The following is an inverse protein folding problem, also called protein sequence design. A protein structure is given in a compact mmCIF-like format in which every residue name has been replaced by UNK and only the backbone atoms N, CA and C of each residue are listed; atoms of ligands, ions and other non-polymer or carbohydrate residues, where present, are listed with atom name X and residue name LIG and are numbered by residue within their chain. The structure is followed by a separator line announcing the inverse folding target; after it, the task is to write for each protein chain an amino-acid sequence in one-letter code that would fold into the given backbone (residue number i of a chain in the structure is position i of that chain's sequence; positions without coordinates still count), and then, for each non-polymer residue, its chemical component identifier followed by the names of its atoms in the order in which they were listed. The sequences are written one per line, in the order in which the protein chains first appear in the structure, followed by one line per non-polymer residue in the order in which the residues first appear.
data_IF_811481322847
#
_entry.id   IF_811481322847
#
_cell.length_a   1.000
_cell.length_b   1.000
_cell.length_c   1.000
_cell.angle_alpha   90.00
_cell.angle_beta   90.00
_cell.angle_gamma   90.00
#
_symmetry.space_group_name_H-M   'P 1'
#
loop_
_entity.id
_entity.type
_entity.pdbx_description
1 polymer ?
#
# COMPACT_ATOMS: atom_id res chain seq x y z
N UNK A 1 27.22 -80.22 26.44
CA UNK A 1 27.79 -79.31 25.79
C UNK A 1 26.64 -78.29 25.95
N UNK A 2 27.01 -77.08 27.01
CA UNK A 2 26.23 -76.37 27.06
C UNK A 2 26.99 -75.22 25.97
N UNK A 3 26.06 -74.79 25.23
CA UNK A 3 26.21 -73.03 24.73
C UNK A 3 25.98 -72.04 25.53
N UNK A 4 26.70 -71.56 25.76
CA UNK A 4 26.93 -70.00 26.64
C UNK A 4 26.28 -68.72 25.31
N UNK A 5 24.85 -68.34 25.84
CA UNK A 5 24.53 -66.80 25.43
C UNK A 5 24.91 -65.88 25.84
N UNK A 6 25.62 -64.79 24.71
CA UNK A 6 26.39 -63.73 24.67
C UNK A 6 25.52 -62.69 24.59
N UNK A 7 24.89 -61.96 25.44
CA UNK A 7 23.64 -60.62 25.28
C UNK A 7 24.76 -59.30 25.90
N UNK A 8 24.95 -58.97 23.98
CA UNK A 8 25.39 -57.35 23.92
C UNK A 8 24.26 -56.73 24.12
N UNK A 9 24.80 -55.95 24.82
CA UNK A 9 24.10 -54.31 25.39
C UNK A 9 24.08 -53.68 24.28
N UNK A 10 23.21 -53.44 23.65
CA UNK A 10 23.27 -51.76 23.07
C UNK A 10 23.27 -50.44 24.07
N UNK A 11 24.53 -49.98 23.61
CA UNK A 11 24.08 -48.79 24.86
C UNK A 11 23.80 -47.52 23.50
N UNK A 12 22.71 -47.18 23.92
CA UNK A 12 21.75 -46.11 23.29
C UNK A 12 23.05 -45.01 23.28
N UNK A 13 23.74 -43.99 22.28
CA UNK A 13 23.93 -43.10 22.34
C UNK A 13 22.38 -42.18 21.91
N UNK A 14 22.69 -41.64 23.51
CA UNK A 14 21.21 -40.25 23.45
C UNK A 14 22.17 -39.62 22.07
N UNK A 15 21.78 -38.88 20.96
CA UNK A 15 21.98 -37.94 20.07
C UNK A 15 21.56 -36.67 20.51
N UNK A 16 22.25 -35.59 21.63
CA UNK A 16 21.95 -34.61 21.61
C UNK A 16 21.54 -33.80 20.55
N UNK A 17 20.58 -33.16 20.30
CA UNK A 17 20.26 -32.30 18.92
C UNK A 17 21.59 -31.42 18.86
N UNK A 18 22.35 -31.07 17.92
CA UNK A 18 23.42 -30.37 18.01
C UNK A 18 22.28 -29.13 17.55
N UNK A 19 23.00 -28.05 18.11
CA UNK A 19 22.95 -26.94 17.61
C UNK A 19 23.33 -26.38 16.71
N UNK A 20 21.89 -26.60 15.08
CA UNK A 20 22.80 -25.95 13.97
C UNK A 20 22.29 -24.58 14.10
N UNK A 21 23.94 -24.24 14.18
CA UNK A 21 23.66 -22.65 14.15
C UNK A 21 24.09 -22.10 12.66
N UNK A 22 22.80 -21.49 12.69
CA UNK A 22 22.05 -21.18 10.91
C UNK A 22 23.68 -20.02 10.78
N UNK A 23 23.64 -20.85 9.86
CA UNK A 23 24.97 -19.61 9.08
C UNK A 23 24.58 -18.41 8.65
N UNK A 24 25.50 -17.62 9.20
CA UNK A 24 24.92 -16.09 8.98
C UNK A 24 24.67 -16.02 7.77
N UNK A 25 23.53 -14.58 7.44
CA UNK A 25 23.39 -14.39 6.71
C UNK A 25 24.62 -13.80 5.61
N UNK A 26 24.18 -13.88 4.51
CA UNK A 26 25.39 -13.80 3.69
C UNK A 26 24.36 -12.64 2.59
N UNK A 27 24.79 -11.52 2.38
CA UNK A 27 24.63 -10.94 1.27
C UNK A 27 24.85 -11.29 -0.40
N UNK A 28 23.55 -11.85 -0.90
CA UNK A 28 23.54 -12.12 -2.36
C UNK A 28 23.83 -11.09 -3.79
N UNK A 29 24.29 -11.06 -4.12
CA UNK A 29 24.83 -9.82 -5.27
C UNK A 29 23.19 -9.70 -6.25
N UNK A 30 22.71 -10.78 -6.38
CA UNK A 30 21.36 -10.58 -7.56
C UNK A 30 20.28 -10.21 -6.55
N UNK A 31 20.17 -10.92 -5.37
CA UNK A 31 19.08 -10.24 -4.92
C UNK A 31 19.43 -8.59 -4.39
N UNK A 32 20.37 -8.41 -4.11
CA UNK A 32 20.90 -7.13 -4.09
C UNK A 32 20.59 -6.14 -5.32
N UNK A 33 21.18 -6.58 -6.10
CA UNK A 33 20.64 -5.82 -7.20
C UNK A 33 18.74 -5.71 -7.54
N UNK A 34 18.32 -6.93 -7.34
CA UNK A 34 16.85 -6.79 -7.91
C UNK A 34 16.26 -5.88 -7.00
N UNK A 35 16.23 -5.70 -5.70
CA UNK A 35 16.21 -5.17 -4.46
C UNK A 35 16.26 -3.45 -4.66
N UNK A 36 17.29 -3.29 -5.11
CA UNK A 36 17.77 -1.71 -5.85
C UNK A 36 16.61 -1.59 -6.86
N UNK A 37 17.17 -2.47 -8.00
CA UNK A 37 15.68 -2.06 -8.95
C UNK A 37 14.12 -1.69 -8.56
N UNK A 38 14.26 -3.01 -8.05
CA UNK A 38 12.78 -2.99 -6.92
C UNK A 38 12.36 -1.40 -6.61
N UNK A 39 13.40 -1.11 -5.44
CA UNK A 39 13.14 0.33 -5.07
C UNK A 39 13.22 1.35 -6.06
N UNK A 40 13.98 1.80 -6.49
CA UNK A 40 13.92 2.43 -7.57
C UNK A 40 12.28 2.59 -8.53
N UNK A 41 11.84 1.61 -9.14
CA UNK A 41 10.43 1.37 -9.49
C UNK A 41 9.36 2.12 -8.81
N UNK A 42 9.58 1.63 -7.09
CA UNK A 42 8.61 2.35 -6.54
C UNK A 42 8.73 3.74 -6.09
N UNK A 43 9.71 4.15 -6.13
CA UNK A 43 10.30 5.36 -5.79
C UNK A 43 9.32 5.81 -7.11
N UNK A 44 9.44 5.86 -8.20
CA UNK A 44 8.79 5.79 -9.83
C UNK A 44 8.03 5.99 -10.04
N UNK A 45 7.36 5.41 -9.41
CA UNK A 45 5.32 5.02 -8.99
C UNK A 45 5.36 6.10 -8.37
N UNK A 46 6.03 6.69 -7.25
CA UNK A 46 5.36 7.73 -6.38
C UNK A 46 5.60 9.45 -6.67
N UNK A 47 6.95 9.15 -7.21
CA UNK A 47 6.49 11.28 -8.15
C UNK A 47 6.17 11.08 -8.81
N UNK A 48 6.33 10.86 -10.09
CA UNK A 48 5.53 10.71 -11.37
C UNK A 48 4.31 10.12 -11.45
N UNK A 49 4.47 9.04 -10.87
CA UNK A 49 2.96 8.16 -11.00
C UNK A 49 1.94 8.93 -10.37
N UNK A 50 1.62 8.94 -8.98
CA UNK A 50 1.16 9.61 -8.56
C UNK A 50 0.83 10.89 -8.95
N UNK A 51 1.83 11.90 -8.69
CA UNK A 51 1.43 13.17 -9.21
C UNK A 51 0.85 13.41 -10.36
N UNK A 52 1.44 12.43 -11.91
CA UNK A 52 0.77 12.87 -12.78
C UNK A 52 -0.59 11.97 -13.09
N UNK A 53 -1.19 11.40 -12.31
CA UNK A 53 -2.00 10.39 -12.37
C UNK A 53 -3.66 11.76 -11.92
N UNK A 54 -2.92 11.69 -10.01
CA UNK A 54 -4.15 12.50 -9.64
C UNK A 54 -3.95 14.24 -10.40
N UNK A 55 -2.87 14.38 -10.95
CA UNK A 55 -3.01 15.62 -11.41
C UNK A 55 -3.69 15.92 -12.83
N UNK A 56 -3.41 14.78 -13.76
CA UNK A 56 -4.62 14.67 -14.20
C UNK A 56 -6.07 14.61 -14.29
N UNK A 57 -6.41 14.08 -12.80
CA UNK A 57 -7.76 13.84 -13.15
C UNK A 57 -8.64 15.02 -12.46
N UNK A 58 -7.65 16.08 -11.85
CA UNK A 58 -8.67 17.24 -10.91
C UNK A 58 -8.15 18.82 -12.09
N UNK A 59 -9.03 19.16 -11.57
CA UNK A 59 -8.96 20.25 -12.23
C UNK A 59 -7.83 21.51 -12.84
N UNK A 60 -7.41 21.95 -13.86
CA UNK A 60 -6.27 22.49 -14.57
C UNK A 60 -5.41 23.52 -13.52
N UNK A 61 -6.54 24.21 -12.55
CA UNK A 61 -5.48 24.92 -11.76
C UNK A 61 -5.32 24.84 -10.45
N UNK A 62 -5.01 23.57 -10.27
CA UNK A 62 -5.14 23.14 -9.24
C UNK A 62 -4.08 21.67 -9.09
N UNK A 63 -3.45 21.56 -10.49
CA UNK A 63 -2.37 20.68 -10.95
C UNK A 63 -1.18 20.63 -10.51
N UNK A 64 -0.28 21.80 -10.13
CA UNK A 64 0.79 22.04 -9.02
C UNK A 64 1.10 22.06 -7.98
N UNK A 65 -0.16 22.26 -7.54
CA UNK A 65 -0.81 21.84 -6.19
C UNK A 65 -0.68 20.48 -5.68
N UNK A 66 -1.04 19.91 -6.90
CA UNK A 66 -0.87 18.17 -6.64
C UNK A 66 0.23 17.92 -6.29
N UNK A 67 1.13 18.14 -7.57
CA UNK A 67 2.13 17.77 -7.58
C UNK A 67 3.23 18.22 -6.38
N UNK A 68 3.09 19.39 -6.39
CA UNK A 68 4.20 19.74 -4.92
C UNK A 68 3.22 18.83 -3.34
N UNK A 69 1.89 18.79 -3.44
CA UNK A 69 2.03 17.94 -2.32
C UNK A 69 2.21 17.08 -2.48
N UNK A 70 2.05 15.87 -3.55
CA UNK A 70 2.56 14.57 -3.43
C UNK A 70 4.56 14.35 -2.80
N UNK A 71 4.99 15.58 -4.10
CA UNK A 71 6.57 15.72 -4.00
C UNK A 71 7.00 15.91 -2.66
N UNK A 72 6.58 16.88 -1.67
CA UNK A 72 6.90 17.09 -0.69
C UNK A 72 6.73 16.53 0.72
N UNK A 73 5.40 15.86 0.60
CA UNK A 73 4.94 14.96 1.39
C UNK A 73 5.76 13.59 1.50
N UNK A 74 6.23 13.11 -0.05
CA UNK A 74 7.10 12.12 0.14
C UNK A 74 8.67 12.90 0.24
N UNK A 75 9.26 13.87 0.44
CA UNK A 75 10.56 14.39 1.53
C UNK A 75 10.16 14.02 2.32
N UNK A 76 9.24 14.75 2.97
CA UNK A 76 9.08 14.70 4.44
C UNK A 76 9.30 13.27 5.19
N UNK A 77 8.33 12.36 4.72
CA UNK A 77 8.08 10.90 5.15
C UNK A 77 9.64 10.18 4.33
N UNK A 78 10.95 10.52 3.58
CA UNK A 78 11.73 9.89 3.81
C UNK A 78 12.25 10.63 4.63
N UNK A 79 12.46 11.86 4.94
CA UNK A 79 13.71 12.03 6.43
C UNK A 79 12.41 11.26 7.25
N UNK A 80 11.47 11.29 7.96
CA UNK A 80 10.72 11.18 9.12
C UNK A 80 11.19 9.17 9.11
N UNK A 81 11.55 8.73 8.32
CA UNK A 81 11.41 7.23 8.05
C UNK A 81 12.78 7.35 8.18
N UNK A 82 13.92 7.39 7.70
CA UNK A 82 15.43 7.89 8.22
C UNK A 82 15.59 8.01 9.98
N UNK A 83 14.86 8.94 10.39
CA UNK A 83 15.25 9.37 11.72
C UNK A 83 14.65 8.46 12.97
N UNK A 84 13.05 7.92 12.44
CA UNK A 84 12.88 7.18 13.37
C UNK A 84 11.88 6.09 13.07
N UNK A 85 10.76 6.23 11.53
CA UNK A 85 10.30 5.42 10.63
C UNK A 85 10.39 4.15 11.06
N UNK A 86 11.91 3.55 10.19
CA UNK A 86 12.22 2.45 10.09
C UNK A 86 12.55 1.88 11.50
N UNK A 87 13.07 2.07 12.63
CA UNK A 87 13.47 1.48 13.75
C UNK A 87 12.29 1.48 14.51
N UNK A 88 11.21 2.15 14.48
CA UNK A 88 9.88 2.04 14.89
C UNK A 88 8.97 0.68 14.34
N UNK A 89 9.26 0.97 13.09
CA UNK A 89 8.68 -0.69 12.52
C UNK A 89 9.69 -1.64 12.44
N UNK A 90 10.45 -2.00 11.74
CA UNK A 90 11.71 -3.01 12.36
C UNK A 90 12.47 -3.65 13.09
N UNK A 91 12.71 -2.44 13.90
CA UNK A 91 13.54 -2.91 15.35
C UNK A 91 12.68 -3.91 16.17
N UNK A 92 13.35 -4.67 17.40
CA UNK A 92 12.28 -5.51 18.34
C UNK A 92 11.99 -4.96 19.10
N UNK A 93 10.48 -5.67 19.36
CA UNK A 93 9.27 -4.26 20.19
C UNK A 93 8.51 -5.41 20.29
N UNK A 94 7.22 -4.25 20.88
CA UNK A 94 5.89 -5.02 21.68
C UNK A 94 4.95 -5.12 20.09
N UNK A 95 4.05 -5.41 20.35
CA UNK A 95 2.78 -6.04 19.26
C UNK A 95 2.53 -4.99 18.24
N UNK A 96 2.80 -3.57 18.71
CA UNK A 96 2.45 -2.12 18.01
C UNK A 96 3.58 -1.16 17.06
N UNK A 97 4.59 -1.28 18.00
CA UNK A 97 5.95 -0.63 18.02
C UNK A 97 7.24 -1.49 18.03
N UNK A 98 8.12 -1.25 17.23
CA UNK A 98 9.69 -1.65 17.13
C UNK A 98 10.32 -0.37 18.51
N UNK A 99 11.68 -1.23 18.58
CA UNK A 99 12.12 0.10 19.30
C UNK A 99 13.24 1.28 18.60
N UNK A 100 13.91 2.26 19.66
CA UNK A 100 14.62 3.19 18.84
C UNK A 100 16.13 3.17 18.72
N UNK A 101 16.52 1.81 18.53
CA UNK A 101 17.75 1.20 18.69
C UNK A 101 18.60 1.91 17.65
N UNK A 102 17.71 1.93 15.96
CA UNK A 102 17.96 2.64 14.83
C UNK A 102 17.38 3.85 14.56
N UNK A 103 17.55 4.57 15.47
CA UNK A 103 17.22 6.56 15.19
C UNK A 103 18.40 6.56 14.19
N UNK A 104 17.89 7.42 13.48
CA UNK A 104 18.73 7.91 12.54
C UNK A 104 19.88 6.57 11.55
N UNK A 105 18.84 5.70 11.69
CA UNK A 105 20.14 4.49 10.82
C UNK A 105 21.49 4.14 11.65
N UNK A 106 21.50 4.97 13.28
CA UNK A 106 22.79 4.17 13.87
C UNK A 106 22.33 2.88 14.27
N UNK A 107 23.95 2.60 14.53
CA UNK A 107 24.11 1.23 14.71
C UNK A 107 23.71 -0.16 13.91
N UNK A 108 23.34 0.61 12.88
CA UNK A 108 23.41 -0.48 11.36
C UNK A 108 24.76 -0.37 10.70
N UNK A 109 25.46 -1.42 10.59
CA UNK A 109 26.30 -1.56 9.97
C UNK A 109 26.55 -1.84 8.68
N UNK A 110 27.56 -1.60 7.82
CA UNK A 110 27.51 -1.16 6.56
C UNK A 110 27.13 -2.77 5.88
N UNK A 111 27.88 -3.71 6.69
CA UNK A 111 27.34 -5.12 5.87
C UNK A 111 26.66 -5.71 7.16
N UNK A 112 25.64 -5.27 7.45
CA UNK A 112 24.56 -5.94 7.95
C UNK A 112 23.61 -6.23 6.58
N UNK A 113 22.71 -7.48 7.14
CA UNK A 113 21.82 -7.94 6.11
C UNK A 113 20.41 -8.27 6.92
N UNK A 114 19.50 -7.82 5.83
CA UNK A 114 18.00 -8.50 6.02
C UNK A 114 17.53 -9.00 5.11
N UNK A 115 17.87 -10.99 5.88
CA UNK A 115 17.81 -11.72 5.14
C UNK A 115 18.55 -11.98 4.22
N UNK A 116 18.42 -12.17 2.92
CA UNK A 116 19.70 -11.72 1.60
C UNK A 116 20.56 -10.64 0.96
N UNK A 117 20.19 -9.52 1.73
CA UNK A 117 19.89 -8.13 1.20
C UNK A 117 20.56 -7.42 2.08
N UNK A 118 21.32 -6.29 2.04
CA UNK A 118 22.09 -5.59 2.79
C UNK A 118 20.90 -4.45 3.45
N UNK A 119 21.11 -4.07 4.84
CA UNK A 119 19.57 -3.94 5.44
C UNK A 119 19.46 -2.50 5.11
N UNK A 120 20.73 -1.50 4.36
CA UNK A 120 20.17 0.04 3.87
C UNK A 120 18.88 -0.24 2.67
N UNK A 121 19.23 -1.55 2.19
CA UNK A 121 18.62 -1.81 0.38
C UNK A 121 17.17 -1.94 1.31
N UNK A 122 16.94 -2.51 2.34
CA UNK A 122 15.60 -2.82 3.32
C UNK A 122 15.07 -1.62 3.76
N UNK A 123 16.00 -0.41 4.03
CA UNK A 123 15.35 0.62 4.86
C UNK A 123 15.07 1.63 3.70
N UNK A 124 15.91 1.41 2.37
CA UNK A 124 15.29 2.21 1.55
C UNK A 124 14.24 1.74 0.60
N UNK A 125 13.43 0.47 0.97
CA UNK A 125 12.57 -0.39 0.14
C UNK A 125 11.42 -0.13 0.81
N UNK A 126 11.40 -0.23 1.91
CA UNK A 126 10.58 -0.21 2.79
C UNK A 126 9.85 1.41 3.45
N UNK A 127 10.82 2.16 3.11
CA UNK A 127 10.58 3.94 2.88
C UNK A 127 10.00 4.15 2.08
N UNK A 128 10.34 3.70 0.41
CA UNK A 128 9.36 3.84 -0.42
C UNK A 128 7.89 3.59 -0.26
N UNK A 129 7.35 2.55 0.46
CA UNK A 129 5.81 2.43 0.97
C UNK A 129 5.48 3.24 1.76
N UNK A 130 6.18 3.68 2.45
CA UNK A 130 5.75 4.75 3.75
C UNK A 130 5.53 5.52 2.50
N UNK A 131 6.50 6.65 1.90
CA UNK A 131 6.12 7.51 1.15
C UNK A 131 4.95 7.37 0.16
N UNK A 132 4.92 6.49 -0.30
CA UNK A 132 3.78 6.18 -1.21
C UNK A 132 2.48 5.65 -0.65
N UNK A 133 2.32 5.65 0.46
CA UNK A 133 0.95 5.44 1.24
C UNK A 133 0.33 6.79 1.37
N UNK A 134 1.10 8.12 2.04
CA UNK A 134 0.90 9.15 2.17
C UNK A 134 0.62 10.22 1.25
N UNK A 135 1.25 9.37 -0.09
CA UNK A 135 0.98 10.21 -1.68
C UNK A 135 -0.48 10.10 -1.81
N UNK A 136 -1.01 8.89 -1.51
CA UNK A 136 -2.55 8.10 -2.07
C UNK A 136 -3.52 9.08 -1.11
N UNK A 137 -3.02 9.26 0.21
CA UNK A 137 -4.12 10.40 0.63
C UNK A 137 -4.10 12.13 0.33
N UNK A 138 -3.69 12.35 -0.14
CA UNK A 138 -3.77 13.66 -0.62
C UNK A 138 -4.88 14.08 -2.04
N UNK A 139 -4.95 12.86 -3.05
CA UNK A 139 -5.89 12.66 -3.80
C UNK A 139 -7.58 12.62 -2.85
N UNK A 140 -8.11 12.63 -2.23
CA UNK A 140 -8.74 12.88 -1.21
C UNK A 140 -9.40 13.91 -1.06
N UNK A 141 -7.65 14.68 -0.48
CA UNK A 141 -8.20 16.31 0.17
C UNK A 141 -7.76 17.24 -1.44
N UNK A 142 -7.67 17.15 -2.34
CA UNK A 142 -7.70 17.94 -3.63
C UNK A 142 -8.35 19.13 -3.52
N UNK A 143 -7.53 20.07 -4.46
CA UNK A 143 -8.40 21.33 -4.23
C UNK A 143 -9.11 22.09 -3.76
N UNK A 144 -8.61 21.61 -2.09
CA UNK A 144 -9.46 22.27 -1.16
C UNK A 144 -8.32 22.61 -0.09
N UNK A 145 -7.61 21.52 0.32
CA UNK A 145 -6.90 21.52 1.26
C UNK A 145 -5.66 22.70 1.79
N UNK A 146 -5.46 22.90 2.57
CA UNK A 146 -4.32 23.84 3.08
C UNK A 146 -3.06 23.06 3.03
N UNK A 147 -2.01 23.28 2.16
CA UNK A 147 -0.87 22.25 2.08
C UNK A 147 0.02 22.37 3.76
N UNK A 148 0.03 23.83 3.90
CA UNK A 148 0.32 23.66 5.63
C UNK A 148 -0.28 22.31 6.73
N UNK A 149 -1.60 22.51 6.66
CA UNK A 149 -2.38 20.98 7.12
C UNK A 149 -1.95 19.75 6.82
N UNK A 150 -1.93 19.44 5.52
CA UNK A 150 -0.89 18.26 5.11
C UNK A 150 0.19 18.12 5.50
N UNK A 151 1.04 18.84 5.86
CA UNK A 151 2.37 18.57 6.08
C UNK A 151 2.22 17.72 7.71
N UNK A 152 1.15 19.16 8.71
CA UNK A 152 0.91 18.48 9.98
C UNK A 152 0.43 16.94 9.99
N UNK A 153 -0.90 16.83 9.41
CA UNK A 153 -1.70 15.70 9.37
C UNK A 153 -0.41 14.54 8.94
N UNK A 154 0.29 14.58 7.77
CA UNK A 154 1.28 13.83 7.02
C UNK A 154 2.34 13.15 8.75
N UNK A 155 2.52 13.91 8.84
CA UNK A 155 3.71 13.67 10.56
C UNK A 155 2.73 12.93 11.81
N UNK A 156 1.59 13.30 12.19
CA UNK A 156 1.07 12.89 12.75
C UNK A 156 0.17 10.88 12.17
N UNK A 157 0.07 11.50 11.32
CA UNK A 157 -0.52 9.95 10.34
C UNK A 157 0.33 8.79 10.29
N UNK A 158 1.63 9.74 9.58
CA UNK A 158 2.77 8.42 9.78
C UNK A 158 3.22 7.57 10.72
N UNK A 159 3.80 8.63 11.85
CA UNK A 159 3.65 8.57 13.39
C UNK A 159 2.84 7.40 13.91
N UNK A 160 1.37 7.96 14.41
CA UNK A 160 0.60 7.06 14.89
C UNK A 160 -0.47 5.76 14.28
N UNK A 161 -0.07 6.12 12.84
CA UNK A 161 -1.01 4.91 12.07
C UNK A 161 0.14 4.32 10.93
N UNK A 162 0.45 4.69 10.51
CA UNK A 162 1.55 3.78 9.07
C UNK A 162 2.25 3.15 10.28
N UNK A 163 3.30 3.63 11.24
CA UNK A 163 4.36 3.08 11.43
C UNK A 163 3.50 1.86 11.94
N UNK A 164 2.40 2.04 12.94
CA UNK A 164 1.95 0.85 14.14
C UNK A 164 1.37 -0.37 13.07
N UNK A 165 0.60 -0.23 11.85
CA UNK A 165 0.29 -1.22 11.41
C UNK A 165 1.21 -1.77 10.61
N UNK A 166 2.47 -1.02 9.77
CA UNK A 166 3.67 -1.42 9.23
C UNK A 166 4.28 -2.47 10.10
N UNK A 167 4.43 -2.21 11.41
CA UNK A 167 5.22 -2.80 12.65
C UNK A 167 4.28 -4.07 12.94
N UNK A 168 2.67 -3.95 13.19
CA UNK A 168 1.81 -4.72 13.18
C UNK A 168 1.98 -6.18 12.56
N UNK A 169 1.90 -5.89 10.91
CA UNK A 169 1.98 -7.07 9.80
C UNK A 169 3.26 -7.26 9.39
N UNK A 170 4.60 -6.70 9.58
CA UNK A 170 5.54 -6.65 8.83
C UNK A 170 6.92 -6.41 9.77
N UNK A 171 6.86 -6.12 10.47
CA UNK A 171 7.56 -6.12 11.94
C UNK A 171 7.51 -6.86 12.57
N UNK A 172 6.63 -7.98 12.73
CA UNK A 172 6.51 -8.88 13.83
C UNK A 172 5.28 -8.60 15.10
N UNK A 173 4.85 -7.70 14.90
CA UNK A 173 3.71 -7.05 15.91
C UNK A 173 2.63 -8.02 15.74
N UNK A 174 1.46 -7.66 16.25
CA UNK A 174 0.12 -8.31 16.73
C UNK A 174 -0.19 -9.35 15.27
N UNK A 175 -0.65 -8.71 13.99
CA UNK A 175 -1.14 -9.28 12.86
C UNK A 175 -0.63 -9.76 12.32
N UNK A 176 1.16 -9.97 12.69
CA UNK A 176 1.80 -11.08 12.37
C UNK A 176 1.73 -12.58 12.99
N UNK A 177 1.78 -12.23 14.10
CA UNK A 177 1.80 -12.99 15.35
C UNK A 177 0.58 -13.80 15.17
N UNK A 178 -0.84 -13.66 14.53
CA UNK A 178 -1.86 -14.05 14.39
C UNK A 178 -1.88 -14.81 12.82
N UNK A 179 -0.65 -14.59 11.76
CA UNK A 179 -0.63 -15.16 10.87
C UNK A 179 -1.46 -14.32 9.65
N UNK A 180 -1.27 -13.27 9.99
CA UNK A 180 -2.32 -12.09 8.74
C UNK A 180 -1.54 -12.33 7.84
N UNK A 181 -1.79 -12.08 6.12
CA UNK A 181 -1.12 -12.47 5.02
C UNK A 181 -1.66 -11.50 4.39
N UNK A 182 -0.60 -10.21 4.29
CA UNK A 182 -0.75 -9.23 3.25
C UNK A 182 0.67 -8.85 2.96
N UNK A 183 1.09 -9.51 1.71
CA UNK A 183 2.08 -9.72 0.85
C UNK A 183 2.91 -8.53 0.57
N UNK A 184 2.32 -7.19 0.14
CA UNK A 184 2.58 -6.43 -0.64
C UNK A 184 1.72 -5.06 0.22
N UNK A 185 1.02 -4.54 1.20
CA UNK A 185 0.82 -3.93 1.46
C UNK A 185 -0.92 -3.58 1.51
N UNK A 186 -1.86 -4.60 1.38
CA UNK A 186 -3.63 -4.30 1.06
C UNK A 186 -3.81 -3.72 2.42
N UNK A 187 -3.32 -4.02 3.52
CA UNK A 187 -4.10 -3.57 4.93
C UNK A 187 -3.02 -2.04 4.84
N UNK A 188 -1.66 -2.45 4.92
CA UNK A 188 -0.63 -1.27 5.28
C UNK A 188 -0.89 0.20 4.82
N UNK A 189 -0.47 -0.44 3.55
CA UNK A 189 -0.87 0.51 2.07
C UNK A 189 -2.40 1.53 2.11
N UNK A 190 -3.12 0.16 1.48
CA UNK A 190 -4.26 0.50 0.68
C UNK A 190 -5.49 0.72 1.49
N UNK A 191 -5.87 0.27 2.53
CA UNK A 191 -7.11 0.41 3.13
C UNK A 191 -6.42 1.83 4.20
N UNK A 192 -5.27 1.81 4.66
CA UNK A 192 -5.01 2.76 5.67
C UNK A 192 -5.33 4.19 5.40
N UNK A 193 -4.33 4.44 3.78
CA UNK A 193 -4.34 4.91 3.21
C UNK A 193 -5.84 5.51 2.96
N UNK A 194 -6.87 4.33 2.42
CA UNK A 194 -8.26 5.38 1.74
C UNK A 194 -9.22 5.53 3.46
N UNK A 195 -8.99 4.88 3.93
CA UNK A 195 -9.48 5.21 5.26
C UNK A 195 -9.27 6.86 5.72
N UNK A 196 -7.97 6.75 5.70
CA UNK A 196 -7.73 8.60 6.18
C UNK A 196 -7.96 9.17 5.42
N UNK A 197 -7.65 8.92 3.81
CA UNK A 197 -8.73 9.66 2.67
C UNK A 197 -9.84 9.88 2.96
N UNK A 198 -10.64 8.86 3.47
CA UNK A 198 -11.94 9.16 3.64
C UNK A 198 -12.75 9.93 4.83
N UNK A 199 -11.98 9.71 6.16
CA UNK A 199 -12.26 10.47 7.20
C UNK A 199 -11.77 12.55 7.14
N UNK A 200 -10.89 12.14 5.75
CA UNK A 200 -10.18 13.60 5.58
C UNK A 200 -11.46 14.29 4.63
N UNK A 201 -11.88 13.34 3.31
CA UNK A 201 -12.63 14.07 2.99
C UNK A 201 -13.76 14.36 3.53
N UNK A 202 -14.74 13.84 4.63
CA UNK A 202 -15.47 14.18 5.35
C UNK A 202 -14.96 15.44 6.36
N UNK A 203 -13.87 15.64 7.23
CA UNK A 203 -14.23 16.49 7.81
C UNK A 203 -13.68 17.72 6.76
N UNK A 204 -12.71 18.08 6.10
CA UNK A 204 -13.05 19.09 5.14
C UNK A 204 -14.21 19.40 4.36
N UNK A 205 -15.49 18.98 4.25
CA UNK A 205 -16.20 18.96 3.86
C UNK A 205 -16.53 18.91 2.10
N UNK A 206 -17.09 19.35 1.34
CA UNK A 206 -17.41 19.22 -0.18
C UNK A 206 -16.54 20.26 -0.84
N UNK A 207 -16.41 20.10 -2.07
CA UNK A 207 -15.42 21.27 -3.22
C UNK A 207 -16.89 22.44 -3.15
N UNK A 208 -16.73 23.56 -3.34
CA UNK A 208 -17.30 24.35 -4.17
C UNK A 208 -18.03 23.82 -5.46
N UNK A 209 -19.30 23.85 -5.42
CA UNK A 209 -19.96 23.47 -6.66
C UNK A 209 -20.16 21.98 -6.80
N UNK A 210 -20.29 21.24 -5.71
CA UNK A 210 -20.14 19.98 -5.78
C UNK A 210 -21.48 19.47 -5.54
N UNK A 211 -22.21 18.64 -6.90
CA UNK A 211 -23.30 18.21 -7.20
C UNK A 211 -24.08 19.34 -8.07
N UNK A 212 -23.40 20.20 -8.62
CA UNK A 212 -24.27 21.38 -9.36
C UNK A 212 -23.14 21.38 -10.47
N UNK A 213 -21.60 21.73 -9.99
CA UNK A 213 -20.53 21.82 -11.51
C UNK A 213 -20.20 20.46 -11.64
N UNK A 214 -19.69 20.33 -13.23
CA UNK A 214 -18.93 19.31 -13.42
C UNK A 214 -17.36 18.88 -13.21
N UNK A 215 -16.54 17.82 -12.14
CA UNK A 215 -15.74 18.06 -12.46
C UNK A 215 -14.89 17.35 -13.13
N UNK A 216 -14.97 17.41 -14.17
CA UNK A 216 -14.08 16.65 -15.28
C UNK A 216 -12.59 16.45 -14.85
N UNK A 217 -11.92 15.14 -15.50
CA UNK A 217 -10.08 15.35 -15.53
C UNK A 217 -10.15 16.53 -16.32
N UNK A 218 -8.73 17.31 -15.85
CA UNK A 218 -8.43 18.31 -17.43
C UNK A 218 -7.99 17.42 -18.57
N UNK A 219 -7.13 16.33 -17.68
CA UNK A 219 -5.62 15.83 -18.97
C UNK A 219 -6.10 14.36 -18.53
N UNK A 220 -6.17 13.68 -19.42
CA UNK A 220 -6.83 12.13 -19.70
C UNK A 220 -5.35 11.74 -20.41
N UNK A 221 -4.47 12.15 -21.21
CA UNK A 221 -3.31 11.56 -22.07
C UNK A 221 -1.92 11.35 -20.27
N UNK A 222 -1.93 12.63 -19.64
CA UNK A 222 -1.31 12.94 -18.21
C UNK A 222 -1.38 11.67 -17.14
N UNK A 223 -3.10 11.88 -16.70
CA UNK A 223 -3.72 10.12 -16.16
C UNK A 223 -3.18 8.95 -16.78
N UNK A 224 -3.39 8.66 -18.18
CA UNK A 224 -2.61 7.41 -18.69
C UNK A 224 -1.63 6.73 -18.30
N UNK A 225 -0.45 8.61 -18.81
CA UNK A 225 1.18 8.38 -18.19
C UNK A 225 1.16 7.96 -17.11
N UNK A 226 0.59 8.62 -16.23
CA UNK A 226 0.57 8.61 -14.66
C UNK A 226 0.21 7.04 -14.38
N UNK A 227 -1.15 6.24 -15.12
CA UNK A 227 -1.41 4.76 -15.09
C UNK A 227 0.06 3.95 -15.50
N UNK A 228 0.32 4.21 -16.54
CA UNK A 228 1.39 3.79 -16.87
C UNK A 228 2.63 3.37 -16.25
N UNK A 229 2.91 4.51 -15.60
CA UNK A 229 4.02 5.05 -14.56
C UNK A 229 3.73 3.88 -13.48
N UNK A 230 2.60 3.74 -12.24
CA UNK A 230 2.36 3.24 -11.75
C UNK A 230 2.45 1.61 -11.80
N UNK A 231 1.82 1.19 -13.08
CA UNK A 231 1.61 -0.34 -13.32
C UNK A 231 2.97 -0.87 -13.58
N UNK A 232 4.27 -0.16 -14.10
CA UNK A 232 5.50 -0.84 -14.58
C UNK A 232 6.15 -0.50 -13.01
N UNK A 233 6.13 0.51 -11.92
CA UNK A 233 6.52 0.65 -10.80
C UNK A 233 6.06 -0.18 -9.69
N UNK A 234 4.54 -0.70 -9.79
CA UNK A 234 3.80 -2.06 -9.34
C UNK A 234 4.39 -3.32 -9.44
N UNK A 235 5.78 -3.87 -9.82
CA UNK A 235 6.51 -4.77 -10.80
C UNK A 235 7.18 -4.80 -9.26
N UNK A 236 7.97 -3.57 -9.28
CA UNK A 236 8.87 -3.60 -8.07
C UNK A 236 7.91 -3.95 -6.37
N UNK A 237 6.89 -2.83 -6.77
CA UNK A 237 6.11 -3.24 -5.29
C UNK A 237 5.44 -4.59 -4.97
N UNK A 238 5.14 -5.26 -5.82
CA UNK A 238 4.28 -6.75 -5.99
C UNK A 238 5.68 -7.80 -5.81
N UNK A 239 6.62 -7.59 -6.87
CA UNK A 239 7.26 -9.01 -6.85
C UNK A 239 9.02 -8.84 -5.62
N UNK A 240 9.33 -7.22 -5.98
CA UNK A 240 9.81 -6.50 -4.99
C UNK A 240 9.76 -6.99 -3.28
N UNK A 241 8.23 -7.20 -2.72
CA UNK A 241 7.83 -7.63 -1.37
C UNK A 241 8.56 -9.44 -0.79
N UNK A 242 8.95 -9.96 -2.54
CA UNK A 242 9.38 -11.28 -2.02
C UNK A 242 10.34 -11.03 -0.88
N UNK A 243 11.30 -9.76 -1.03
CA UNK A 243 12.66 -9.63 -0.58
C UNK A 243 14.07 -10.35 -1.38
N UNK A 244 13.82 -11.01 -2.12
CA UNK A 244 14.68 -11.83 -2.70
C UNK A 244 14.05 -12.11 -4.08
N UNK A 245 15.21 -12.24 -5.04
CA UNK A 245 14.99 -13.09 -7.25
C UNK A 245 14.74 -13.97 -6.99
N UNK A 246 13.58 -14.93 -5.88
CA UNK A 246 13.07 -16.02 -5.77
C UNK A 246 11.66 -16.80 -6.87
N UNK A 247 11.37 -17.60 -6.36
CA UNK A 247 10.03 -18.15 -7.77
C UNK A 247 9.10 -17.39 -6.86
N UNK A 248 8.95 -16.86 -5.74
CA UNK A 248 7.40 -16.51 -4.99
C UNK A 248 7.59 -14.27 -5.76
N UNK A 249 8.81 -14.03 -6.06
CA UNK A 249 8.87 -12.77 -6.60
C UNK A 249 8.66 -12.68 -8.28
N UNK A 250 8.69 -14.06 -8.76
CA UNK A 250 8.37 -14.67 -10.18
C UNK A 250 6.64 -14.50 -10.35
N UNK A 251 6.24 -15.53 -9.34
CA UNK A 251 4.77 -15.90 -8.95
C UNK A 251 4.15 -14.36 -8.96
N UNK A 252 4.59 -13.30 -7.57
CA UNK A 252 4.34 -11.91 -7.89
C UNK A 252 4.24 -11.65 -9.02
N UNK A 253 5.09 -11.12 -9.92
CA UNK A 253 5.17 -10.61 -11.21
C UNK A 253 3.88 -11.12 -11.86
N UNK A 254 4.10 -12.39 -12.70
CA UNK A 254 2.83 -12.66 -13.09
C UNK A 254 1.72 -12.60 -12.61
N UNK A 255 1.18 -12.75 -11.55
CA UNK A 255 -0.24 -12.49 -10.90
C UNK A 255 -0.76 -11.01 -10.90
N UNK A 256 0.51 -10.23 -10.70
CA UNK A 256 0.57 -8.84 -10.84
C UNK A 256 -0.41 -8.14 -12.81
N UNK A 257 0.76 -8.80 -13.38
CA UNK A 257 0.48 -9.13 -14.78
C UNK A 257 -0.97 -10.21 -15.24
N UNK A 258 -1.61 -10.37 -15.09
CA UNK A 258 -3.05 -11.33 -14.76
C UNK A 258 -3.92 -10.61 -14.34
N UNK A 259 -4.16 -10.02 -13.02
CA UNK A 259 -5.16 -9.49 -12.36
C UNK A 259 -4.98 -8.05 -12.76
N UNK A 260 -4.00 -7.09 -12.79
CA UNK A 260 -4.17 -5.91 -13.61
C UNK A 260 -4.92 -5.96 -15.34
N UNK A 261 -4.68 -7.17 -16.06
CA UNK A 261 -5.40 -7.06 -17.29
C UNK A 261 -6.78 -7.77 -17.06
N UNK A 262 -6.91 -8.54 -16.25
CA UNK A 262 -8.83 -8.81 -15.90
C UNK A 262 -9.57 -8.09 -15.62
N UNK A 263 -8.79 -6.87 -14.20
CA UNK A 263 -9.79 -5.76 -13.59
C UNK A 263 -9.94 -4.61 -14.66
N UNK A 264 -9.05 -4.39 -15.83
CA UNK A 264 -9.08 -3.59 -16.89
C UNK A 264 -10.48 -4.29 -17.85
N UNK A 265 -10.50 -5.26 -17.80
CA UNK A 265 -11.45 -5.96 -18.58
C UNK A 265 -12.88 -6.00 -18.00
N UNK A 266 -13.16 -6.50 -16.37
CA UNK A 266 -13.68 -6.14 -15.35
C UNK A 266 -14.29 -4.64 -15.55
N UNK A 267 -13.32 -4.17 -15.21
CA UNK A 267 -14.14 -2.67 -15.45
C UNK A 267 -14.90 -2.19 -16.46
N UNK A 268 -14.20 -1.96 -17.53
CA UNK A 268 -14.33 -2.30 -18.88
C UNK A 268 -15.85 -2.69 -19.63
N UNK A 269 -15.74 -3.77 -19.07
CA UNK A 269 -17.22 -4.68 -19.35
C UNK A 269 -18.41 -3.90 -18.17
N UNK A 270 -18.13 -3.77 -17.19
CA UNK A 270 -18.93 -3.29 -16.34
C UNK A 270 -19.44 -2.17 -16.54
N UNK A 271 -18.46 -0.73 -16.79
CA UNK A 271 -19.07 0.25 -17.36
C UNK A 271 -19.96 0.10 -18.87
N UNK A 272 -19.46 -0.37 -20.05
CA UNK A 272 -20.05 -0.81 -20.58
C UNK A 272 -21.52 -0.95 -20.43
N UNK A 273 -21.58 -2.25 -19.66
CA UNK A 273 -22.88 -2.66 -19.51
C UNK A 273 -23.66 -1.47 -18.68
N UNK A 274 -23.40 -0.54 -17.81
CA UNK A 274 -23.76 0.52 -17.16
C UNK A 274 -24.38 1.59 -17.88
N UNK A 275 -23.22 1.82 -18.42
CA UNK A 275 -22.83 3.68 -19.15
C UNK A 275 -23.10 3.30 -21.24
N UNK A 276 -23.26 2.19 -21.28
CA UNK A 276 -22.81 1.55 -22.92
C UNK A 276 -22.01 2.37 -23.44
N UNK A 277 -20.86 2.65 -22.73
CA UNK A 277 -19.56 3.19 -23.21
C UNK A 277 -18.31 2.71 -22.59
N UNK A 278 -17.64 1.90 -23.41
CA UNK A 278 -15.98 2.26 -22.33
C UNK A 278 -15.00 3.04 -22.54
N UNK A 279 -14.91 3.80 -21.05
CA UNK A 279 -13.96 4.85 -21.21
C UNK A 279 -11.96 4.78 -20.76
N UNK A 280 -11.24 5.85 -21.58
CA UNK A 280 -10.00 5.53 -21.16
C UNK A 280 -9.88 5.77 -19.39
N UNK A 281 -10.47 6.54 -19.17
CA UNK A 281 -10.67 6.82 -17.68
C UNK A 281 -10.72 5.24 -16.78
N UNK A 282 -11.89 4.73 -17.18
CA UNK A 282 -12.38 3.63 -17.25
C UNK A 282 -11.16 2.55 -16.82
N UNK A 283 -10.54 2.31 -18.27
CA UNK A 283 -9.53 1.38 -18.28
C UNK A 283 -8.26 1.87 -17.31
N UNK A 284 -8.06 3.26 -16.77
CA UNK A 284 -6.92 3.55 -16.31
C UNK A 284 -7.60 2.55 -14.58
N UNK A 285 -8.25 3.49 -14.22
CA UNK A 285 -9.26 3.40 -13.14
C UNK A 285 -9.01 1.57 -12.53
N UNK A 286 -9.60 0.75 -13.58
CA UNK A 286 -9.59 -0.57 -13.61
C UNK A 286 -8.17 -1.23 -13.42
N UNK A 287 -7.48 -0.48 -14.17
CA UNK A 287 -5.47 -0.88 -14.28
C UNK A 287 -4.96 -0.80 -12.67
N UNK A 288 -5.48 -0.19 -12.28
CA UNK A 288 -5.23 0.49 -10.57
C UNK A 288 -6.15 -0.19 -9.64
N UNK A 289 -7.16 -0.59 -9.97
CA UNK A 289 -8.01 -1.37 -9.11
C UNK A 289 -7.28 -3.13 -9.11
N UNK A 290 -7.15 -3.66 -10.04
CA UNK A 290 -6.50 -4.68 -10.19
C UNK A 290 -5.21 -4.92 -9.37
N UNK A 291 -4.34 -3.63 -9.84
CA UNK A 291 -2.84 -3.39 -8.98
C UNK A 291 -2.65 -3.59 -7.37
N UNK A 292 -4.00 -3.24 -6.96
CA UNK A 292 -3.86 -2.99 -5.07
C UNK A 292 -5.16 -4.07 -4.94
N UNK A 293 -5.91 -4.92 -5.67
CA UNK A 293 -7.12 -5.87 -5.30
C UNK A 293 -5.89 -7.09 -5.14
N UNK A 294 -4.81 -6.72 -6.37
CA UNK A 294 -3.59 -8.27 -5.76
C UNK A 294 -2.84 -7.81 -4.93
N UNK A 295 -2.50 -6.82 -4.73
CA UNK A 295 -1.08 -6.68 -3.90
C UNK A 295 -1.44 -7.45 -2.33
N UNK A 296 -2.24 -7.36 -1.52
CA UNK A 296 -2.40 -8.65 -0.48
C UNK A 296 -1.93 -9.47 -0.92
N UNK A 297 -2.21 -10.50 -1.87
CA UNK A 297 -2.39 -11.78 -2.66
C UNK A 297 -1.38 -12.24 -3.48
N UNK A 298 -0.52 -11.52 -4.14
CA UNK A 298 0.44 -11.69 -5.40
C UNK A 298 1.39 -13.16 -4.71
N UNK A 299 2.14 -13.25 -3.94
CA UNK A 299 3.27 -13.87 -3.46
C UNK A 299 2.17 -15.22 -3.12
N UNK A 300 1.00 -15.02 -2.68
CA UNK A 300 0.55 -16.50 -1.76
C UNK A 300 -0.52 -17.56 -2.96
N UNK A 301 -0.62 -16.92 -3.59
CA UNK A 301 -2.13 -17.30 -5.05
C UNK A 301 -1.57 -17.29 -6.12
N UNK A 302 -2.19 -18.60 -6.52
CA UNK A 302 -1.97 -19.37 -8.11
C UNK A 302 -2.75 -18.40 -8.71
N UNK A 303 -2.12 -18.35 -10.36
CA UNK A 303 -2.78 -17.72 -11.53
C UNK A 303 -3.78 -17.46 -11.33
N UNK A 304 -4.74 -18.72 -10.95
CA UNK A 304 -6.34 -18.57 -11.88
C UNK A 304 -6.83 -18.01 -10.29
N UNK A 305 -6.24 -17.81 -9.11
CA UNK A 305 -6.98 -16.79 -8.00
C UNK A 305 -6.53 -15.44 -8.86
N UNK A 306 -5.08 -15.13 -9.00
CA UNK A 306 -4.83 -13.66 -9.20
C UNK A 306 -5.95 -12.79 -10.41
N UNK A 307 -6.68 -13.93 -12.07
CA UNK A 307 -7.42 -13.66 -12.83
C UNK A 307 -8.80 -13.40 -11.89
N UNK A 308 -9.74 -14.15 -10.95
CA UNK A 308 -10.55 -14.05 -10.23
C UNK A 308 -10.59 -12.75 -9.08
N UNK A 309 -9.28 -12.74 -8.41
CA UNK A 309 -9.40 -11.19 -7.81
C UNK A 309 -8.76 -9.97 -8.99
N UNK A 310 -8.83 -10.14 -10.26
CA UNK A 310 -8.68 -9.04 -10.74
C UNK A 310 -9.93 -8.47 -11.47
N UNK A 311 -10.84 -9.49 -11.67
CA UNK A 311 -11.92 -9.38 -12.30
C UNK A 311 -13.21 -8.86 -11.23
N UNK A 312 -13.04 -9.24 -10.06
CA UNK A 312 -13.82 -8.89 -8.92
C UNK A 312 -13.24 -7.72 -8.32
N UNK A 313 -12.26 -7.13 -8.34
CA UNK A 313 -11.35 -5.98 -7.96
C UNK A 313 -11.83 -4.43 -9.14
N UNK A 314 -11.65 -5.24 -10.29
CA UNK A 314 -12.24 -4.10 -11.39
C UNK A 314 -13.52 -3.23 -11.21
N UNK A 315 -15.01 -4.78 -10.89
CA UNK A 315 -15.97 -4.39 -10.58
C UNK A 315 -16.25 -3.88 -9.27
N UNK A 316 -15.33 -4.24 -8.11
CA UNK A 316 -15.59 -3.73 -6.65
C UNK A 316 -15.58 -1.81 -7.04
N UNK A 317 -13.91 -1.81 -7.90
CA UNK A 317 -13.48 -0.36 -8.07
C UNK A 317 -14.49 0.03 -8.27
N UNK A 318 -15.28 -0.30 -9.76
CA UNK A 318 -15.99 0.44 -9.99
C UNK A 318 -17.45 0.84 -9.31
N UNK A 319 -17.91 0.10 -8.72
CA UNK A 319 -19.19 0.35 -7.55
C UNK A 319 -18.58 1.44 -7.02
N UNK A 320 -17.17 1.32 -6.27
CA UNK A 320 -17.26 1.58 -4.94
C UNK A 320 -16.65 3.20 -5.99
N UNK A 321 -16.50 3.74 -6.65
CA UNK A 321 -16.47 4.74 -7.15
C UNK A 321 -17.62 5.67 -7.95
N UNK A 322 -18.61 4.57 -7.94
CA UNK A 322 -19.66 4.99 -8.54
C UNK A 322 -21.24 5.31 -7.93
N UNK A 323 -21.31 4.07 -7.22
CA UNK A 323 -22.33 3.78 -6.12
C UNK A 323 -21.96 4.25 -4.91
N UNK A 324 -21.32 3.65 -3.86
CA UNK A 324 -20.93 3.45 -3.11
C UNK A 324 -20.31 5.16 -2.50
N UNK A 325 -19.52 5.85 -3.33
CA UNK A 325 -19.17 7.02 -3.28
C UNK A 325 -20.78 8.04 -2.80
N UNK A 326 -21.45 7.69 -3.84
CA UNK A 326 -22.80 8.62 -3.81
C UNK A 326 -23.63 8.38 -2.53
N UNK A 327 -23.56 6.86 -1.83
CA UNK A 327 -24.13 6.40 -0.94
C UNK A 327 -23.67 7.27 -0.09
N UNK A 328 -22.56 7.26 0.36
CA UNK A 328 -21.39 7.70 1.34
C UNK A 328 -21.44 9.12 1.08
N UNK A 329 -21.86 10.19 0.42
CA UNK A 329 -22.38 11.56 0.29
C UNK A 329 -20.71 12.12 0.25
N UNK A 330 -19.95 11.51 0.24
CA UNK A 330 -18.62 12.11 -0.22
C UNK A 330 -17.98 12.78 -1.22
N UNK A 331 -16.82 13.61 -0.69
CA UNK A 331 -16.89 14.16 -2.27
C UNK A 331 -14.89 13.99 -1.65
N UNK A 332 -14.44 13.06 -3.13
CA UNK A 332 -13.51 12.22 -2.81
C UNK A 332 -12.89 12.85 -4.50
N UNK A 333 -12.10 13.56 -4.47
CA UNK A 333 -11.51 14.32 -5.74
C UNK A 333 -11.11 12.56 -6.71
N UNK A 334 -10.21 11.98 -6.53
CA UNK A 334 -9.46 10.95 -6.91
C UNK A 334 -9.91 9.53 -6.32
N UNK A 335 -11.01 9.39 -6.26
CA UNK A 335 -11.06 8.26 -6.05
C UNK A 335 -10.58 7.52 -4.89
N UNK A 336 -9.84 7.68 -4.12
CA UNK A 336 -9.27 6.88 -3.20
C UNK A 336 -9.59 6.02 -2.33
N UNK A 337 -10.74 6.03 -2.23
CA UNK A 337 -11.17 5.22 -1.05
C UNK A 337 -12.01 4.07 -2.02
N UNK A 338 -12.52 4.46 -3.36
CA UNK A 338 -13.19 3.13 -3.83
C UNK A 338 -12.44 2.76 -4.53
N UNK A 339 -11.40 2.94 -5.15
CA UNK A 339 -10.16 2.13 -5.58
C UNK A 339 -9.59 1.81 -4.60
N UNK A 340 -8.93 2.57 -3.58
CA UNK A 340 -7.95 1.73 -2.60
C UNK A 340 -8.63 1.29 -1.46
N UNK A 341 -9.22 1.92 -0.92
CA UNK A 341 -10.46 0.96 0.07
C UNK A 341 -10.66 -0.07 -0.33
N UNK A 342 -11.92 0.06 -1.11
CA UNK A 342 -12.83 -1.42 -1.69
C UNK A 342 -12.04 -2.21 -2.09
N UNK A 343 -11.26 -2.04 -3.20
CA UNK A 343 -9.97 -3.31 -3.76
C UNK A 343 -9.02 -4.01 -2.78
N UNK A 344 -8.77 -2.96 -1.71
CA UNK A 344 -7.54 -3.63 -0.94
C UNK A 344 -8.22 -4.19 0.20
N UNK A 345 -10.30 -3.93 0.39
CA UNK A 345 -10.64 -5.18 1.31
C UNK A 345 -10.97 -6.13 0.71
N UNK A 346 -11.35 -6.21 -1.06
CA UNK A 346 -11.49 -7.08 -1.85
C UNK A 346 -10.58 -7.92 -1.56
N UNK A 347 -9.17 -7.53 -1.93
CA UNK A 347 -7.92 -8.59 -2.21
C UNK A 347 -7.44 -8.88 -1.07
N UNK A 348 -7.91 -8.42 0.59
CA UNK A 348 -7.24 -8.80 1.71
C UNK A 348 -7.83 -10.59 1.85
N UNK A 349 -9.85 -10.23 1.44
CA UNK A 349 -10.65 -11.39 1.90
C UNK A 349 -10.06 -12.50 1.21
N UNK A 350 -10.07 -12.18 -0.04
CA UNK A 350 -9.58 -12.76 -1.40
C UNK A 350 -8.23 -13.75 -1.07
N UNK A 351 -6.85 -12.97 -0.53
CA UNK A 351 -5.99 -13.54 -0.07
C UNK A 351 -6.26 -14.43 0.95
N UNK A 352 -6.95 -14.79 2.01
CA UNK A 352 -7.33 -15.54 2.79
C UNK A 352 -8.51 -17.05 2.52
N UNK A 353 -8.92 -16.49 1.27
CA UNK A 353 -9.58 -17.70 0.50
C UNK A 353 -8.38 -18.07 -1.09
N UNK A 354 -8.00 -17.78 -1.90
CA UNK A 354 -6.64 -17.96 -2.96
C UNK A 354 -5.59 -18.55 -3.02
N UNK A 355 -5.17 -18.52 -1.02
CA UNK A 355 -3.50 -18.75 -0.70
C UNK A 355 -4.02 -20.52 -0.36
N UNK A 356 -5.43 -20.73 -0.52
CA UNK A 356 -5.24 -22.60 -0.20
C UNK A 356 -4.92 -23.01 -1.07
N UNK A 357 -4.02 -24.07 -0.60
CA UNK A 357 -3.37 -25.13 -2.24
C UNK A 357 -4.24 -25.85 -2.85
N UNK A 358 -5.71 -25.95 -2.26
CA UNK A 358 -6.06 -26.30 -3.18
C UNK A 358 -7.36 -25.70 -4.34
N UNK A 359 -6.79 -24.68 -4.26
CA UNK A 359 -6.98 -23.77 -4.93
C UNK A 359 -5.67 -22.52 -6.08
N UNK A 360 -4.70 -23.30 -5.87
CA UNK A 360 -3.59 -23.60 -6.48
C UNK A 360 -2.72 -22.40 -6.02
N UNK A 361 -3.18 -21.56 -4.61
CA UNK A 361 -2.03 -20.76 -3.74
C UNK A 361 -0.92 -21.87 -3.04
N UNK A 362 -0.35 -20.97 -2.31
CA UNK A 362 1.27 -21.66 -1.67
C UNK A 362 0.88 -22.45 -0.47
N UNK A 363 -0.51 -22.33 -0.07
CA UNK A 363 -0.81 -23.13 1.12
C UNK A 363 -0.37 -22.17 2.76
N UNK A 364 -1.87 -22.55 3.26
CA UNK A 364 -1.70 -21.79 4.72
C UNK A 364 -0.12 -22.14 5.44
N UNK A 365 0.04 -22.20 6.49
CA UNK A 365 0.83 -22.82 7.77
C UNK A 365 0.09 -23.95 8.15
N UNK A 366 0.87 -24.77 8.73
CA UNK A 366 0.26 -25.95 9.20
C UNK A 366 -0.67 -25.89 10.13
N UNK A 367 -1.38 -27.01 10.25
CA UNK A 367 -3.15 -26.28 11.28
C UNK A 367 -3.97 -25.28 10.74
N UNK A 368 -3.61 -24.34 10.46
CA UNK A 368 -4.28 -23.40 9.65
C UNK A 368 -5.33 -23.33 8.27
N UNK A 369 -6.50 -23.78 9.12
CA UNK A 369 -8.05 -23.66 8.08
C UNK A 369 -8.18 -22.51 7.28
N UNK A 370 -8.71 -22.19 5.41
CA UNK A 370 -9.40 -21.71 5.35
C UNK A 370 -9.87 -20.35 6.11
N UNK A 371 -11.14 -20.70 6.95
CA UNK A 371 -11.90 -20.35 8.02
C UNK A 371 -11.04 -19.42 8.99
N UNK A 372 -10.16 -20.02 9.36
CA UNK A 372 -9.08 -19.34 10.32
C UNK A 372 -8.44 -18.12 9.73
N UNK A 373 -8.01 -18.51 8.51
CA UNK A 373 -7.01 -17.34 7.65
C UNK A 373 -8.12 -16.28 7.27
N UNK A 374 -9.57 -16.45 7.07
CA UNK A 374 -10.60 -15.64 6.67
C UNK A 374 -10.81 -15.01 7.83
N UNK A 375 -10.47 -15.27 9.52
CA UNK A 375 -11.42 -14.35 10.14
C UNK A 375 -9.37 -14.05 10.78
N UNK A 376 -8.69 -13.98 10.64
CA UNK A 376 -7.32 -13.40 10.53
C UNK A 376 -7.09 -12.16 10.00
N UNK A 377 -7.84 -12.37 8.04
CA UNK A 377 -7.41 -11.27 7.42
C UNK A 377 -8.99 -10.38 7.78
N UNK A 378 -10.30 -10.73 8.25
CA UNK A 378 -11.09 -10.06 8.51
C UNK A 378 -10.70 -9.03 10.15
N UNK A 379 -9.62 -9.79 10.80
CA UNK A 379 -9.17 -8.75 12.41
C UNK A 379 -8.60 -8.19 11.60
N UNK A 380 -7.60 -8.16 10.73
CA UNK A 380 -6.26 -7.40 9.91
C UNK A 380 -7.27 -6.10 9.29
N UNK A 381 -7.98 -6.27 8.72
CA UNK A 381 -9.11 -5.12 7.74
C UNK A 381 -9.67 -4.27 8.90
N UNK A 382 -10.53 -4.86 10.06
CA UNK A 382 -10.74 -4.39 11.09
C UNK A 382 -9.91 -3.20 12.18
N UNK A 383 -9.01 -3.90 12.30
CA UNK A 383 -7.76 -3.15 13.25
C UNK A 383 -7.09 -2.49 11.96
N UNK A 384 -7.03 -2.45 11.08
CA UNK A 384 -6.60 -1.34 10.31
C UNK A 384 -7.70 -0.05 9.97
N UNK A 385 -8.77 -0.41 9.64
CA UNK A 385 -9.89 0.72 9.40
C UNK A 385 -10.08 1.60 10.58
N UNK A 386 -10.25 0.49 11.76
CA UNK A 386 -10.57 1.67 12.94
C UNK A 386 -9.19 2.00 13.74
N UNK A 387 -7.90 1.27 13.75
CA UNK A 387 -6.98 2.70 13.73
C UNK A 387 -6.65 3.55 12.77
N UNK A 388 -6.47 3.59 11.60
CA UNK A 388 -6.50 4.53 10.80
C UNK A 388 -7.62 5.84 10.80
N UNK A 389 -8.93 5.07 11.16
CA UNK A 389 -9.92 5.91 11.00
C UNK A 389 -9.57 6.88 12.16
N UNK A 390 -9.54 6.97 13.76
CA UNK A 390 -8.99 7.12 14.99
C UNK A 390 -8.04 7.95 14.82
N UNK A 391 -6.79 7.47 14.29
CA UNK A 391 -5.77 8.40 13.89
C UNK A 391 -5.71 9.58 12.95
N UNK A 392 -6.18 8.96 11.67
CA UNK A 392 -6.75 10.28 10.64
C UNK A 392 -8.14 11.66 11.23
N UNK A 393 -8.69 10.79 12.25
CA UNK A 393 -9.88 12.03 12.96
C UNK A 393 -8.30 13.03 13.79
N UNK A 394 -7.61 12.62 14.58
CA UNK A 394 -7.40 12.87 15.29
C UNK A 394 -5.94 13.83 14.50
N UNK A 395 -5.44 13.73 13.28
CA UNK A 395 -4.16 14.02 12.96
C UNK A 395 -4.99 15.48 12.38
N UNK A 396 -6.35 15.46 11.49
CA UNK A 396 -7.13 16.16 10.63
C UNK A 396 -7.04 17.01 12.00
N UNK A 397 -7.90 17.19 12.82
CA UNK A 397 -8.38 17.67 13.84
C UNK A 397 -7.09 18.66 14.28
N UNK A 398 -6.24 18.26 14.69
CA UNK A 398 -5.25 18.89 15.09
C UNK A 398 -4.32 19.78 14.27
N UNK A 399 -4.42 19.27 13.02
CA UNK A 399 -4.13 20.79 12.17
C UNK A 399 -5.32 21.65 12.01
N UNK A 400 -6.45 21.05 11.89
CA UNK A 400 -7.54 22.10 11.84
C UNK A 400 -7.54 22.98 13.08
N UNK A 401 -6.99 22.88 14.24
CA UNK A 401 -7.06 23.75 15.54
C UNK A 401 -5.68 24.39 15.36
N UNK A 402 -4.84 24.11 14.31
CA UNK A 402 -3.72 24.68 14.39
C UNK A 402 -3.08 25.72 13.21
N UNK A 403 -3.46 25.38 11.47
CA UNK A 403 -3.30 26.36 10.82
C UNK A 403 -4.66 26.08 10.01
N UNK A 404 -6.15 25.29 10.70
CA UNK A 404 -7.03 25.76 9.78
C UNK A 404 -6.71 24.20 8.47
N UNK A 405 -8.09 23.34 8.35
CA UNK A 405 -7.92 22.52 7.39
C UNK A 405 -8.09 22.90 6.03
N UNK A 406 -9.62 23.91 5.49
CA UNK A 406 -9.47 24.19 4.22
C UNK A 406 -9.36 25.69 3.75
N UNK A 407 -8.72 26.30 2.84
CA UNK A 407 -8.63 27.40 1.73
C UNK A 407 -10.11 27.95 2.14
N UNK A 408 -10.00 29.46 1.97
CA UNK A 408 -11.52 29.85 1.75
C UNK A 408 -11.77 29.69 0.67
N UNK A 409 -12.95 30.23 0.36
CA UNK A 409 -13.92 29.53 -0.65
C UNK A 409 -13.34 30.61 -2.39
N UNK A 410 -12.86 31.32 -1.90
CA UNK A 410 -12.62 32.78 -2.67
C UNK A 410 -11.16 31.90 -3.69
N UNK A 411 -9.93 31.53 -2.40
CA UNK A 411 -8.79 30.83 -2.94
C UNK A 411 -9.34 29.04 -3.72
N UNK A 412 -10.47 28.61 -3.04
CA UNK A 412 -10.43 27.32 -4.16
C UNK A 412 -11.09 27.53 -5.15
N UNK A 413 -12.12 28.51 -5.27
CA UNK A 413 -12.46 29.14 -7.38
C UNK A 413 -11.23 29.52 -7.99
N UNK A 414 -10.53 30.44 -7.13
CA UNK A 414 -9.62 30.63 -8.47
C UNK A 414 -8.58 30.01 -8.65
N UNK A 415 -8.34 28.78 -7.98
CA UNK A 415 -7.06 28.04 -7.96
C UNK A 415 -6.06 27.71 -7.08
N UNK A 416 -5.57 26.23 -6.51
CA UNK A 416 -4.63 26.64 -5.31
C UNK A 416 -2.76 26.60 -6.05
N UNK A 417 -3.20 26.36 -7.41
CA UNK A 417 -1.67 26.76 -7.76
C UNK A 417 -0.94 28.39 -7.99
N UNK A 418 -1.97 29.05 -8.28
CA UNK A 418 -1.61 29.99 -7.51
C UNK A 418 -1.80 30.68 -6.18
N UNK A 419 -2.80 30.68 -5.59
CA UNK A 419 -3.15 30.78 -4.81
C UNK A 419 -2.10 30.15 -2.98
N UNK A 420 -1.65 28.69 -2.88
CA UNK A 420 -0.97 28.47 -2.67
C UNK A 420 0.84 27.80 -3.10
N UNK A 421 0.82 28.41 -4.05
CA UNK A 421 2.45 28.24 -4.57
C UNK A 421 2.86 29.31 -5.71
N UNK A 422 2.05 30.22 -5.98
CA UNK A 422 2.74 31.34 -6.98
C UNK A 422 2.65 31.16 -8.75
N UNK A 423 2.21 29.89 -8.94
CA UNK A 423 2.75 28.93 -10.02
C UNK A 423 1.48 29.19 -10.88
N UNK A 424 1.53 29.38 -12.08
CA UNK A 424 0.64 28.52 -13.41
C UNK A 424 0.82 27.17 -13.80
N UNK A 425 0.61 26.32 -14.13
CA UNK A 425 0.78 24.78 -14.88
C UNK A 425 0.82 25.02 -16.51
N UNK A 426 -0.33 26.22 -16.95
CA UNK A 426 -0.44 26.26 -17.87
C UNK A 426 -0.61 27.77 -17.90
N UNK A 427 0.34 28.43 -18.71
CA UNK A 427 0.42 29.93 -19.88
C UNK A 427 -0.61 29.84 -20.51
N UNK A 428 -1.57 30.09 -20.89
CA UNK A 428 -2.75 30.91 -21.57
C UNK A 428 -2.63 31.78 -22.60
#
# INVERSE_FOLDING_TARGET
MKIATIKTGLASLAMLPGLVMAAPAVADKADNAFMMICTALVLFMTIPGIALFYGGLIRGKNVLSMLTQVTVTFALVCILWVVYGYSLVFGEGNNFFGNINWLMLKNIELTAVMGSIYQYIHVAFQGSFACITVGLIVGALAERIRFSAVLIFVVVWLTLSYIPIAHMVWGGGLLASHGALDFAGGTVVHINAAIAGLVGAYLIGKRVGFGKEAFKPHNLPMVFTGTAILYIGWFGFNAGSAGTANEIAALAFVNTVVATAAAILGWIFGEWALRGKPSLLGACSGAIAGLVGVTPACGYIGVGGALIIGVVAGLAGLWGVTMLKRLLRVDDPCDVFGVHGVCGIVGCIMTGIFAASSLGGVGFAEGVTMGHQLLVQLESIAITIVWSGVVAFIGYKLADLTVGLRVPEEQEREGLDVNSHGENAYNA
#
